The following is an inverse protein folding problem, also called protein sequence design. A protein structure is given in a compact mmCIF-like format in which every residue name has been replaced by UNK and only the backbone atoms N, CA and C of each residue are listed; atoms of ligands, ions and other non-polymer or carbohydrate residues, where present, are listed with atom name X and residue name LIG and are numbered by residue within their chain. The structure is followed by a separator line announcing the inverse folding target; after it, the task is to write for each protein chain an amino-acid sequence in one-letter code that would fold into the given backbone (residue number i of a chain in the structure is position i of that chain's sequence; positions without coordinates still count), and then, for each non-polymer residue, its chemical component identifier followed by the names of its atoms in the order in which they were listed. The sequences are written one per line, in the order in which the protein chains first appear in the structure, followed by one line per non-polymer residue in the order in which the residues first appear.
data_IF_444393949821
#
_entry.id   IF_444393949821
#
_cell.length_a   1.000
_cell.length_b   1.000
_cell.length_c   1.000
_cell.angle_alpha   90.00
_cell.angle_beta   90.00
_cell.angle_gamma   90.00
#
_symmetry.space_group_name_H-M   'P 1'
#
loop_
_entity.id
_entity.type
_entity.pdbx_description
1 polymer ?
#
# COMPACT_ATOMS: atom_id res chain seq x y z
N UNK A 1 -50.52 8.90 19.02
CA UNK A 1 -49.06 9.10 18.63
C UNK A 1 -49.70 8.76 16.61
N UNK A 2 -49.26 9.19 16.43
CA UNK A 2 -49.00 8.85 14.41
C UNK A 2 -47.47 8.55 14.30
N UNK A 3 -47.27 7.45 14.11
CA UNK A 3 -45.63 7.65 13.19
C UNK A 3 -45.88 7.12 12.33
N UNK A 4 -44.63 8.34 11.40
CA UNK A 4 -44.16 8.48 10.24
C UNK A 4 -43.93 7.85 9.79
N UNK A 5 -43.64 6.92 8.40
CA UNK A 5 -42.76 5.51 8.20
C UNK A 5 -42.37 6.21 7.11
N UNK A 6 -40.94 6.00 6.75
CA UNK A 6 -40.37 6.61 5.24
C UNK A 6 -40.42 5.84 4.28
N UNK A 7 -40.97 5.31 3.20
CA UNK A 7 -40.91 4.37 2.28
C UNK A 7 -39.54 4.11 1.20
N UNK A 8 -39.38 5.43 1.23
CA UNK A 8 -38.21 5.05 0.44
C UNK A 8 -37.11 6.39 0.39
N UNK A 9 -36.05 6.39 0.33
CA UNK A 9 -34.64 7.91 0.17
C UNK A 9 -34.42 7.88 -1.52
N UNK A 10 -34.81 8.86 -1.95
CA UNK A 10 -34.63 8.62 -3.22
C UNK A 10 -33.49 9.30 -3.83
N UNK A 11 -32.97 10.52 -2.56
CA UNK A 11 -31.85 11.23 -2.93
C UNK A 11 -31.17 12.16 -1.48
N UNK A 12 -30.49 12.70 -1.75
CA UNK A 12 -29.83 13.55 -0.55
C UNK A 12 -30.46 13.79 0.06
N UNK A 13 -31.49 15.38 -0.53
CA UNK A 13 -32.50 15.92 -0.67
C UNK A 13 -33.77 15.22 -0.59
N UNK A 14 -33.73 14.51 -1.02
CA UNK A 14 -35.93 14.06 -1.03
C UNK A 14 -35.74 12.72 -0.36
N UNK A 15 -37.18 12.39 0.12
CA UNK A 15 -37.87 11.82 1.08
C UNK A 15 -39.52 11.22 0.68
N UNK A 16 -39.58 10.52 0.73
CA UNK A 16 -40.70 9.61 0.32
C UNK A 16 -41.42 9.20 1.43
N UNK A 17 -42.92 9.38 2.15
CA UNK A 17 -43.60 8.85 2.92
C UNK A 17 -44.15 7.70 2.54
N UNK A 18 -44.33 6.49 3.26
CA UNK A 18 -44.91 5.63 3.09
C UNK A 18 -46.44 5.79 2.29
N UNK A 19 -47.18 7.14 3.36
CA UNK A 19 -48.27 7.44 3.06
C UNK A 19 -48.76 8.79 2.89
N UNK A 20 -50.15 9.22 2.77
CA UNK A 20 -49.82 10.28 2.18
C UNK A 20 -50.31 11.04 3.44
N UNK A 21 -49.69 12.76 3.84
CA UNK A 21 -49.97 13.54 5.27
C UNK A 21 -51.57 13.02 4.92
N UNK A 22 -52.41 12.44 6.46
CA UNK A 22 -53.65 13.36 6.15
C UNK A 22 -54.31 14.49 6.78
N UNK A 23 -53.42 15.68 6.88
CA UNK A 23 -53.58 16.96 7.48
C UNK A 23 -52.08 17.53 6.98
N UNK A 24 -52.71 18.56 6.50
CA UNK A 24 -52.04 20.05 6.03
C UNK A 24 -51.87 21.08 7.01
N UNK A 25 -50.24 20.86 7.74
CA UNK A 25 -50.57 21.85 8.98
C UNK A 25 -48.88 22.85 8.19
N UNK A 26 -49.33 24.47 8.90
CA UNK A 26 -48.42 25.22 8.47
C UNK A 26 -47.44 25.05 9.82
N UNK A 27 -46.23 25.44 9.47
CA UNK A 27 -45.37 25.57 11.11
C UNK A 27 -45.48 24.45 11.59
N UNK A 28 -45.35 23.23 11.54
CA UNK A 28 -45.53 21.92 12.30
C UNK A 28 -44.15 21.39 12.62
N UNK A 29 -43.95 21.04 13.67
CA UNK A 29 -42.39 20.42 13.54
C UNK A 29 -42.41 18.77 13.72
N UNK A 30 -42.27 18.32 12.95
CA UNK A 30 -42.44 17.24 12.74
C UNK A 30 -40.82 16.25 12.83
N UNK A 31 -40.82 15.18 13.69
CA UNK A 31 -39.83 13.92 13.89
C UNK A 31 -39.74 12.95 13.01
N UNK A 32 -38.66 12.77 12.19
CA UNK A 32 -38.16 11.64 11.28
C UNK A 32 -37.46 11.07 12.38
N UNK A 33 -37.81 9.80 12.71
CA UNK A 33 -36.71 8.47 13.03
C UNK A 33 -35.94 7.55 12.06
N UNK A 34 -34.95 7.89 11.81
CA UNK A 34 -34.35 7.11 10.61
C UNK A 34 -33.52 5.76 11.16
N UNK A 35 -33.85 4.69 11.25
CA UNK A 35 -33.13 3.55 11.63
C UNK A 35 -32.31 3.07 10.43
N UNK A 36 -30.88 3.74 10.07
CA UNK A 36 -30.10 2.81 9.07
C UNK A 36 -29.15 1.92 10.08
N UNK A 37 -29.72 0.49 9.17
CA UNK A 37 -28.91 -0.75 9.93
C UNK A 37 -27.44 -0.43 9.61
N UNK A 38 -26.70 -0.30 10.40
CA UNK A 38 -25.15 0.14 11.21
C UNK A 38 -24.60 -1.16 9.91
N UNK A 39 -24.75 -1.98 9.51
CA UNK A 39 -23.77 -2.84 9.09
C UNK A 39 -23.50 -2.89 7.42
N UNK A 40 -24.01 -2.66 6.80
CA UNK A 40 -23.50 -2.66 4.75
C UNK A 40 -22.88 -1.01 4.99
N UNK A 41 -23.25 0.18 5.05
CA UNK A 41 -22.68 1.12 4.42
C UNK A 41 -21.23 1.06 5.73
N UNK A 42 -21.34 0.77 7.05
CA UNK A 42 -20.20 1.01 7.72
C UNK A 42 -18.56 -0.20 7.19
N UNK A 43 -19.20 -1.50 7.19
CA UNK A 43 -18.58 -2.50 6.95
C UNK A 43 -17.87 -2.03 5.28
N UNK A 44 -18.40 -1.29 3.94
CA UNK A 44 -18.08 -0.63 3.09
C UNK A 44 -17.11 0.30 3.00
N UNK A 45 -17.03 1.46 3.96
CA UNK A 45 -16.06 2.20 4.37
C UNK A 45 -15.03 1.18 4.90
N UNK A 46 -15.11 0.03 5.82
CA UNK A 46 -13.93 0.04 6.16
C UNK A 46 -13.07 -0.82 5.12
N UNK A 47 -14.33 -1.56 4.08
CA UNK A 47 -13.61 -2.24 3.45
C UNK A 47 -12.74 -1.35 2.00
N UNK A 48 -13.37 -0.18 2.02
CA UNK A 48 -12.66 0.94 0.99
C UNK A 48 -11.43 1.31 1.60
N UNK A 49 -11.86 1.46 2.55
CA UNK A 49 -10.03 2.31 3.29
C UNK A 49 -9.19 1.41 3.53
N UNK A 50 -9.22 -0.17 3.38
CA UNK A 50 -8.49 -0.77 3.65
C UNK A 50 -7.92 -1.84 2.57
N UNK A 51 -8.56 -1.64 1.34
CA UNK A 51 -8.33 -1.53 -0.47
C UNK A 51 -7.74 -0.17 -0.74
N UNK A 52 -8.06 0.79 -0.45
CA UNK A 52 -7.11 2.18 -0.89
C UNK A 52 -5.81 2.09 -0.15
N UNK A 53 -5.58 1.46 1.56
CA UNK A 53 -4.25 1.48 2.27
C UNK A 53 -3.15 0.34 1.09
N UNK A 54 -4.09 -0.66 1.21
CA UNK A 54 -3.66 -1.85 0.03
C UNK A 54 -2.63 -1.35 -0.69
N UNK A 55 -3.49 -0.64 -1.86
CA UNK A 55 -3.29 -0.01 -3.09
C UNK A 55 -1.66 0.98 -3.16
N UNK A 56 -2.06 1.85 -1.96
CA UNK A 56 -1.01 3.07 -1.78
C UNK A 56 0.05 2.02 -1.43
N UNK A 57 0.23 1.11 -0.33
CA UNK A 57 1.41 0.10 -0.29
C UNK A 57 1.92 -0.39 -2.01
N UNK A 58 1.20 -1.21 -2.41
CA UNK A 58 1.70 -1.38 -3.70
C UNK A 58 2.35 -0.52 -4.47
N UNK A 59 1.87 0.62 -5.04
CA UNK A 59 2.35 1.75 -5.47
C UNK A 59 3.80 2.21 -4.49
N UNK A 60 3.72 2.43 -3.54
CA UNK A 60 5.02 1.89 -2.73
C UNK A 60 5.72 1.13 -3.11
N UNK A 61 5.83 0.10 -3.30
CA UNK A 61 6.38 -0.84 -3.50
C UNK A 61 7.29 -1.20 -4.87
N UNK A 62 6.76 -0.72 -5.83
CA UNK A 62 6.65 -0.83 -7.26
C UNK A 62 7.87 0.76 -7.47
N UNK A 63 7.48 1.43 -6.97
CA UNK A 63 8.18 2.38 -6.97
C UNK A 63 9.63 2.44 -6.10
N UNK A 64 9.44 1.20 -5.23
CA UNK A 64 10.98 1.17 -4.10
C UNK A 64 11.47 0.42 -5.23
N UNK A 65 11.33 -0.63 -5.90
CA UNK A 65 11.78 -1.36 -6.69
C UNK A 65 11.96 -1.34 -8.01
N UNK A 66 11.60 -0.43 -8.98
CA UNK A 66 11.88 0.38 -10.47
C UNK A 66 12.53 1.51 -10.33
N UNK A 67 12.52 2.23 -9.25
CA UNK A 67 13.23 3.36 -9.20
C UNK A 67 14.53 3.54 -9.02
N UNK A 68 15.36 3.96 -9.51
CA UNK A 68 17.38 4.60 -9.13
C UNK A 68 17.24 5.56 -8.43
N UNK A 69 18.17 5.20 -6.98
CA UNK A 69 18.60 5.97 -6.10
C UNK A 69 17.97 6.06 -4.94
N UNK A 70 17.20 7.09 -4.50
CA UNK A 70 16.13 7.47 -3.39
C UNK A 70 14.85 7.72 -4.18
N UNK A 71 14.31 6.70 -3.44
CA UNK A 71 12.69 6.89 -3.60
C UNK A 71 12.14 7.75 -2.42
N UNK A 72 11.16 8.39 -2.44
CA UNK A 72 9.67 9.59 -0.98
C UNK A 72 9.11 7.88 -1.17
N UNK A 73 8.67 7.71 -0.15
CA UNK A 73 7.20 6.74 0.06
C UNK A 73 6.36 7.68 1.14
N UNK A 74 5.30 7.63 0.54
CA UNK A 74 4.02 8.17 1.92
C UNK A 74 3.34 7.12 2.44
N UNK A 75 3.63 7.02 3.86
CA UNK A 75 3.25 6.10 4.26
C UNK A 75 1.80 6.61 4.86
N UNK A 76 0.81 5.89 5.13
CA UNK A 76 -0.64 5.81 5.84
C UNK A 76 -1.12 6.52 6.65
N UNK A 77 -0.31 7.52 7.34
CA UNK A 77 -0.31 8.63 8.31
C UNK A 77 0.13 9.74 7.73
N UNK A 78 -0.19 9.65 6.82
CA UNK A 78 0.14 11.06 5.82
C UNK A 78 1.99 11.14 6.02
N UNK A 79 2.63 10.46 6.58
CA UNK A 79 4.25 10.90 6.50
C UNK A 79 5.28 10.37 5.38
N UNK A 80 5.93 11.48 5.02
CA UNK A 80 6.61 10.73 3.98
C UNK A 80 8.10 10.61 4.74
N UNK A 81 8.66 9.28 3.79
CA UNK A 81 10.35 8.79 4.29
C UNK A 81 10.99 8.22 2.79
N UNK A 82 12.17 8.79 3.14
CA UNK A 82 13.12 8.87 1.91
C UNK A 82 13.56 7.40 2.18
N UNK A 83 13.80 6.66 1.35
CA UNK A 83 14.56 4.95 1.25
C UNK A 83 15.33 4.93 0.08
N UNK A 84 16.52 4.49 -0.07
CA UNK A 84 17.55 4.17 -0.72
C UNK A 84 16.74 2.59 -1.78
N UNK A 85 16.20 2.72 -3.11
CA UNK A 85 15.80 1.55 -3.96
C UNK A 85 16.52 0.64 -3.69
N UNK A 86 16.17 -0.68 -4.00
CA UNK A 86 16.89 -1.83 -4.04
C UNK A 86 17.52 -2.22 -5.11
N UNK A 87 17.88 -0.80 -6.01
CA UNK A 87 18.87 -1.18 -7.41
C UNK A 87 19.96 -0.52 -6.73
N UNK A 88 19.90 0.73 -6.16
CA UNK A 88 20.93 1.66 -5.83
C UNK A 88 21.45 0.61 -4.53
N UNK A 89 20.81 -0.03 -3.69
CA UNK A 89 21.82 -1.19 -2.63
C UNK A 89 21.95 -1.96 -3.49
N UNK A 90 21.37 -2.81 -4.12
CA UNK A 90 22.65 -3.68 -5.13
C UNK A 90 23.60 -3.27 -5.81
N UNK A 91 23.52 -2.17 -6.30
CA UNK A 91 24.64 -1.52 -6.68
C UNK A 91 25.40 -1.18 -6.13
N UNK A 92 25.65 -0.44 -4.32
CA UNK A 92 26.29 -0.46 -3.44
C UNK A 92 27.03 -2.22 -3.53
N UNK A 93 26.52 -3.59 -3.27
CA UNK A 93 26.36 -4.54 -2.35
C UNK A 93 27.87 -4.99 -3.65
N UNK A 94 27.26 -4.45 -5.18
CA UNK A 94 27.87 -5.25 -6.10
C UNK A 94 29.74 -4.44 -6.24
N UNK A 95 29.58 -3.75 -5.77
CA UNK A 95 30.89 -2.54 -5.74
C UNK A 95 31.85 -2.73 -4.49
N UNK A 96 31.31 -3.19 -3.49
CA UNK A 96 31.82 -3.77 -2.33
C UNK A 96 32.50 -5.15 -2.41
N UNK A 97 31.40 -6.07 -3.27
CA UNK A 97 32.61 -7.51 -3.62
C UNK A 97 33.26 -6.91 -4.69
N UNK A 98 33.11 -5.99 -5.28
CA UNK A 98 33.93 -5.77 -6.58
C UNK A 98 35.81 -5.09 -6.43
N UNK A 99 35.42 -3.94 -5.86
CA UNK A 99 36.11 -2.92 -5.42
C UNK A 99 37.43 -3.60 -4.55
N UNK A 100 36.96 -4.58 -3.80
CA UNK A 100 37.96 -4.85 -3.25
C UNK A 100 37.76 -7.06 -2.77
N UNK A 101 38.09 -7.30 -4.39
CA UNK A 101 38.54 -8.55 -4.38
C UNK A 101 38.12 -9.41 -3.51
N UNK A 102 37.25 -10.37 -2.64
CA UNK A 102 35.90 -10.13 -1.58
C UNK A 102 37.14 -10.04 -0.49
N UNK A 103 37.33 -9.00 0.72
CA UNK A 103 37.86 -9.39 1.93
C UNK A 103 37.43 -10.49 3.13
N UNK A 104 38.28 -11.52 2.03
CA UNK A 104 38.30 -12.85 3.11
C UNK A 104 39.14 -13.29 4.17
N UNK A 105 38.61 -13.48 4.95
CA UNK A 105 38.94 -13.63 6.14
C UNK A 105 40.76 -14.56 5.67
N UNK A 106 41.70 -14.24 6.36
CA UNK A 106 42.84 -14.46 6.11
C UNK A 106 43.29 -15.80 5.60
N UNK A 107 42.64 -16.89 5.64
CA UNK A 107 42.79 -18.13 5.76
C UNK A 107 42.51 -18.36 3.99
N UNK A 108 41.23 -17.70 3.67
CA UNK A 108 40.93 -17.87 1.91
C UNK A 108 41.72 -16.61 1.07
N UNK A 109 42.70 -17.44 0.56
CA UNK A 109 44.06 -16.68 -0.37
C UNK A 109 44.07 -17.70 -1.24
N UNK A 110 43.26 -17.47 -2.75
CA UNK A 110 43.33 -18.38 -3.57
C UNK A 110 45.32 -18.78 -4.51
N UNK A 111 45.46 -19.71 -3.60
CA UNK A 111 46.73 -19.35 -4.54
C UNK A 111 47.09 -19.67 -5.78
N UNK A 112 47.87 -19.32 -6.87
CA UNK A 112 48.03 -19.42 -7.97
C UNK A 112 48.75 -21.24 -8.25
N UNK A 113 48.07 -22.05 -8.40
CA UNK A 113 49.02 -22.96 -8.71
C UNK A 113 49.82 -23.19 -9.99
N UNK A 114 51.22 -22.89 -9.90
CA UNK A 114 51.63 -22.56 -11.43
C UNK A 114 52.22 -24.36 -10.97
N UNK A 115 51.29 -24.69 -12.60
CA UNK A 115 51.66 -26.15 -12.90
C UNK A 115 53.17 -26.21 -13.37
N UNK A 116 53.71 -26.50 -13.05
CA UNK A 116 55.56 -26.38 -13.72
C UNK A 116 55.22 -28.11 -14.58
N UNK A 117 55.14 -27.78 -16.05
CA UNK A 117 55.49 -28.88 -16.96
C UNK A 117 57.22 -29.17 -17.28
N UNK A 118 57.57 -30.18 -16.82
CA UNK A 118 58.83 -30.80 -17.05
C UNK A 118 59.06 -30.93 -18.41
N UNK A 119 60.25 -30.28 -19.03
CA UNK A 119 60.98 -30.42 -20.43
C UNK A 119 60.69 -31.46 -20.44
N UNK A 120 60.08 -31.37 -21.74
CA UNK A 120 60.02 -32.72 -23.26
C UNK A 120 61.30 -33.32 -23.35
N UNK A 121 61.43 -34.67 -22.94
CA UNK A 121 62.79 -35.28 -23.00
C UNK A 121 63.17 -35.67 -24.87
N UNK A 122 63.97 -35.07 -25.57
CA UNK A 122 63.87 -34.88 -26.89
C UNK A 122 65.17 -36.17 -26.84
N UNK A 123 64.67 -37.27 -27.50
CA UNK A 123 65.30 -38.14 -28.11
C UNK A 123 66.23 -37.58 -28.88
#
# INVERSE_FOLDING_TARGET
MIQNVIQSVNSDTELVLAFAPSINLSNAKYVISTTVPDTVSDGVRHMCAINAAIILFLQNMDRWMSENGKVEVEMPNGQKVTLDSIRALQAAVKNTVSAKGGNYPEYFRFKQVETHYPPSVML
#
